data_IF_631130478020
#
_entry.id   IF_631130478020
#
_cell.length_a   1.000
_cell.length_b   1.000
_cell.length_c   1.000
_cell.angle_alpha   90.00
_cell.angle_beta   90.00
_cell.angle_gamma   90.00
#
_symmetry.space_group_name_H-M   'P 1'
#
loop_
_entity.id
_entity.type
_entity.pdbx_description
1 polymer ?
#
# COMPACT_ATOMS: atom_id res chain seq x y z
N UNK A 1 37.09 67.55 68.74
CA UNK A 1 36.47 66.42 69.45
C UNK A 1 35.00 66.43 69.65
N UNK A 2 33.88 66.05 68.46
CA UNK A 2 32.69 65.86 68.64
C UNK A 2 32.09 64.68 68.07
N UNK A 3 31.30 63.69 69.25
CA UNK A 3 30.94 62.48 68.39
C UNK A 3 29.27 62.71 68.10
N UNK A 4 28.56 62.51 67.07
CA UNK A 4 27.95 62.32 66.97
C UNK A 4 27.38 60.73 67.49
N UNK A 5 25.62 61.13 67.42
CA UNK A 5 24.67 59.88 68.10
C UNK A 5 24.32 59.41 67.33
N UNK A 6 24.23 57.97 67.50
CA UNK A 6 23.26 57.39 66.64
C UNK A 6 22.15 57.45 66.95
N UNK A 7 21.13 57.63 65.78
CA UNK A 7 19.38 57.50 66.26
C UNK A 7 18.85 56.18 65.50
N UNK A 8 18.29 55.55 66.34
CA UNK A 8 17.77 54.19 65.61
C UNK A 8 16.38 54.13 65.78
N UNK A 9 16.08 54.29 64.21
CA UNK A 9 14.40 54.01 64.04
C UNK A 9 14.30 52.84 63.95
N UNK A 10 13.06 52.34 64.58
CA UNK A 10 12.12 50.91 64.71
C UNK A 10 11.46 51.28 63.78
N UNK A 11 11.40 50.36 62.29
CA UNK A 11 10.35 50.65 61.48
C UNK A 11 9.53 49.34 61.91
N UNK A 12 8.27 49.33 61.97
CA UNK A 12 7.52 48.34 62.20
C UNK A 12 7.20 47.82 61.11
N UNK A 13 6.93 46.95 60.90
CA UNK A 13 6.47 46.26 59.26
C UNK A 13 4.87 45.75 60.04
N UNK A 14 4.03 46.12 59.04
CA UNK A 14 2.77 45.81 58.91
C UNK A 14 2.85 44.56 57.89
N UNK A 15 2.64 43.33 58.42
CA UNK A 15 2.16 42.42 57.60
C UNK A 15 1.12 42.00 56.64
N UNK A 16 0.77 42.86 55.76
CA UNK A 16 -0.60 42.33 54.99
C UNK A 16 -0.22 40.98 54.38
N UNK A 17 -1.64 40.78 54.84
CA UNK A 17 -1.64 38.95 54.09
C UNK A 17 -3.00 39.12 52.76
N UNK A 18 -1.56 38.78 52.07
CA UNK A 18 -2.27 38.60 50.48
C UNK A 18 -3.13 37.41 50.53
N UNK A 19 -4.13 37.31 50.03
CA UNK A 19 -5.85 36.51 50.06
C UNK A 19 -4.37 34.95 48.75
N UNK A 20 -4.47 34.07 49.81
CA UNK A 20 -4.12 32.89 48.44
C UNK A 20 -4.92 32.74 47.00
N UNK A 21 -4.96 33.43 46.19
CA UNK A 21 -5.67 33.08 45.06
C UNK A 21 -5.40 31.59 44.70
N UNK A 22 -6.51 30.58 44.79
CA UNK A 22 -6.74 29.26 44.39
C UNK A 22 -6.34 28.99 42.75
N UNK A 23 -5.25 29.14 42.66
CA UNK A 23 -4.95 28.61 41.13
C UNK A 23 -5.46 27.53 40.18
N UNK A 24 -6.67 27.81 39.78
CA UNK A 24 -7.15 26.82 38.61
C UNK A 24 -6.36 26.05 38.19
N UNK A 25 -6.48 24.88 39.01
CA UNK A 25 -5.47 24.15 38.26
C UNK A 25 -5.29 23.25 36.45
N UNK A 26 -4.25 24.07 35.80
CA UNK A 26 -4.35 23.82 34.25
C UNK A 26 -4.97 22.19 33.96
N UNK A 27 -5.98 22.05 33.47
CA UNK A 27 -6.15 20.50 32.70
C UNK A 27 -5.00 20.28 32.71
N UNK A 28 -5.16 18.67 32.67
CA UNK A 28 -3.90 18.50 32.39
C UNK A 28 -4.35 17.86 30.47
N UNK A 29 -3.01 18.00 30.34
CA UNK A 29 -2.85 18.42 28.58
C UNK A 29 -3.61 16.88 27.78
N UNK A 30 -4.73 16.88 26.98
CA UNK A 30 -4.69 15.84 26.45
C UNK A 30 -4.06 14.39 26.21
N UNK A 31 -4.86 13.08 26.41
CA UNK A 31 -3.54 12.23 26.19
C UNK A 31 -2.86 11.80 25.01
N UNK A 32 -3.36 12.71 23.94
CA UNK A 32 -2.56 12.35 22.90
C UNK A 32 -2.81 10.95 22.27
N UNK A 33 -1.98 10.63 21.32
CA UNK A 33 -1.70 9.13 20.18
C UNK A 33 -2.20 8.12 21.21
N UNK A 34 -1.52 8.36 22.53
CA UNK A 34 -2.06 6.84 23.29
C UNK A 34 -3.06 6.97 23.84
N UNK A 35 -4.14 7.42 23.73
CA UNK A 35 -5.45 7.40 23.87
C UNK A 35 -6.51 6.57 22.74
N UNK A 36 -5.63 6.53 21.62
CA UNK A 36 -6.31 5.81 19.97
C UNK A 36 -5.72 4.53 20.23
N UNK A 37 -4.59 4.39 20.90
CA UNK A 37 -3.41 3.17 20.62
C UNK A 37 -4.73 1.86 20.91
N UNK A 38 -5.74 1.88 21.73
CA UNK A 38 -6.82 0.46 21.64
C UNK A 38 -7.77 0.84 20.65
N UNK A 39 -7.75 1.93 20.17
CA UNK A 39 -9.39 1.89 18.82
C UNK A 39 -8.42 1.11 17.79
N UNK A 40 -9.99 0.27 17.62
CA UNK A 40 -10.41 -1.25 16.81
C UNK A 40 -11.01 -1.13 16.22
N UNK A 41 -12.31 0.01 16.44
CA UNK A 41 -13.40 0.21 15.81
C UNK A 41 -13.23 0.17 14.06
N UNK A 42 -13.75 -1.11 13.04
CA UNK A 42 -13.88 -0.56 11.43
C UNK A 42 -14.28 0.58 10.77
N UNK A 43 -13.69 0.81 10.04
CA UNK A 43 -14.02 2.35 9.35
C UNK A 43 -13.46 3.30 10.14
N UNK A 44 -12.29 3.36 10.97
CA UNK A 44 -11.61 4.01 11.76
C UNK A 44 -10.27 4.21 11.06
N UNK A 45 -9.96 5.67 11.30
CA UNK A 45 -7.95 5.39 11.20
C UNK A 45 -7.93 6.52 11.69
N UNK A 46 -6.77 6.57 11.96
CA UNK A 46 -6.45 7.65 12.95
C UNK A 46 -4.74 8.53 12.56
N UNK A 47 -3.86 9.49 12.94
CA UNK A 47 -2.87 9.80 12.65
C UNK A 47 -2.82 11.32 12.66
N UNK A 48 -1.48 11.84 12.62
CA UNK A 48 -1.30 13.24 12.51
C UNK A 48 -1.67 13.73 11.02
N UNK A 49 -2.38 14.22 10.99
CA UNK A 49 -2.45 15.80 9.63
C UNK A 49 -1.29 16.49 9.16
N UNK A 50 -0.70 16.32 7.92
CA UNK A 50 1.12 16.60 7.63
C UNK A 50 0.72 17.92 7.53
N UNK A 51 -0.36 18.49 7.11
CA UNK A 51 -0.07 19.87 6.63
C UNK A 51 -0.75 20.80 8.08
N UNK A 52 -1.28 20.49 9.01
CA UNK A 52 -1.59 20.85 10.17
C UNK A 52 -1.03 20.58 11.43
N UNK A 53 -0.13 19.24 11.33
CA UNK A 53 0.25 18.69 12.60
C UNK A 53 -0.91 17.98 13.20
N UNK A 54 -1.88 18.16 13.55
CA UNK A 54 -2.84 17.87 14.19
C UNK A 54 -3.46 16.72 14.03
N UNK A 55 -3.40 15.94 15.03
CA UNK A 55 -3.90 14.63 15.57
C UNK A 55 -5.38 14.77 14.83
N UNK A 56 -5.95 13.43 14.07
CA UNK A 56 -6.84 13.46 13.68
C UNK A 56 -7.52 11.75 13.63
N UNK A 57 -8.64 11.61 13.75
CA UNK A 57 -9.49 10.68 13.73
C UNK A 57 -10.38 10.76 12.72
N UNK A 58 -10.36 9.47 11.67
CA UNK A 58 -11.44 9.22 10.54
C UNK A 58 -12.02 8.35 10.72
N UNK A 59 -13.42 8.64 10.45
CA UNK A 59 -14.96 7.54 10.77
C UNK A 59 -15.26 7.44 8.95
N UNK A 60 -15.20 6.29 8.19
CA UNK A 60 -15.98 6.24 7.52
C UNK A 60 -17.70 6.12 7.63
N UNK A 61 -18.08 5.72 5.95
CA UNK A 61 -19.70 5.78 6.39
C UNK A 61 -20.08 4.83 6.59
N UNK A 62 -19.67 3.98 7.04
CA UNK A 62 -20.08 2.51 8.10
C UNK A 62 -20.35 2.72 9.32
N UNK A 63 -19.28 4.20 9.85
CA UNK A 63 -19.32 3.94 11.61
C UNK A 63 -20.47 4.91 11.84
N UNK A 64 -21.51 4.52 12.41
CA UNK A 64 -22.81 5.15 12.62
C UNK A 64 -22.98 5.12 13.67
N UNK A 65 -24.48 6.23 14.23
CA UNK A 65 -25.40 5.71 15.76
C UNK A 65 -24.30 6.00 16.85
N UNK A 66 -24.50 4.77 17.11
CA UNK A 66 -23.74 4.76 19.02
C UNK A 66 -22.21 4.78 18.98
N UNK A 67 -21.68 3.96 17.73
CA UNK A 67 -20.45 3.94 17.60
C UNK A 67 -19.46 5.12 17.14
N UNK A 68 -20.06 5.86 16.32
CA UNK A 68 -19.48 7.10 16.03
C UNK A 68 -19.69 8.21 17.47
N UNK A 69 -20.75 7.96 18.00
CA UNK A 69 -20.78 8.97 19.23
C UNK A 69 -19.97 8.59 20.27
N UNK A 70 -19.52 7.01 20.04
CA UNK A 70 -18.39 6.60 21.13
C UNK A 70 -16.97 6.67 20.59
N UNK A 71 -16.71 7.24 19.28
CA UNK A 71 -15.58 7.89 18.73
C UNK A 71 -15.46 8.66 18.41
N UNK A 72 -16.29 9.62 18.76
CA UNK A 72 -16.23 11.19 18.94
C UNK A 72 -15.66 11.65 20.15
N UNK A 73 -16.69 11.01 21.57
CA UNK A 73 -15.51 10.78 23.16
C UNK A 73 -14.25 10.00 22.90
N UNK A 74 -13.77 9.38 21.96
CA UNK A 74 -12.60 9.10 22.48
C UNK A 74 -11.91 10.09 21.23
N UNK A 75 -12.09 10.77 20.08
CA UNK A 75 -11.54 11.27 19.72
C UNK A 75 -10.71 12.89 20.54
N UNK A 76 -12.17 13.15 21.57
CA UNK A 76 -12.19 14.69 22.11
C UNK A 76 -11.05 14.11 23.32
N UNK A 77 -11.37 12.92 23.79
CA UNK A 77 -9.99 12.84 25.54
C UNK A 77 -9.05 12.75 24.39
N UNK A 78 -8.43 12.39 23.04
CA UNK A 78 -7.32 12.23 22.86
C UNK A 78 -6.50 13.82 22.39
N UNK A 79 -7.66 14.77 22.19
CA UNK A 79 -7.28 16.31 21.63
C UNK A 79 -7.65 15.76 19.98
N UNK A 80 -7.92 15.20 19.05
CA UNK A 80 -7.90 14.80 18.33
C UNK A 80 -8.98 15.24 17.25
N UNK A 81 -9.35 15.85 16.01
CA UNK A 81 -10.12 16.15 15.06
C UNK A 81 -10.96 14.91 14.88
N UNK A 82 -12.18 14.51 14.92
CA UNK A 82 -12.74 13.44 14.12
C UNK A 82 -13.04 14.44 12.80
N UNK A 83 -13.11 13.84 11.66
CA UNK A 83 -12.96 13.68 10.18
C UNK A 83 -13.46 12.72 9.94
N UNK A 84 -15.08 12.86 8.78
CA UNK A 84 -15.43 11.83 8.02
C UNK A 84 -14.72 11.94 6.85
N UNK A 85 -14.95 10.71 6.44
CA UNK A 85 -14.16 9.71 4.96
C UNK A 85 -15.56 9.68 3.99
N UNK A 86 -15.67 9.97 2.97
CA UNK A 86 -16.98 9.27 2.57
C UNK A 86 -16.54 8.15 1.93
N UNK A 87 -17.40 7.21 1.49
CA UNK A 87 -16.93 5.77 1.34
C UNK A 87 -16.77 4.69 2.46
N UNK A 88 -15.93 3.59 2.14
CA UNK A 88 -15.68 2.63 3.18
C UNK A 88 -13.92 2.82 3.23
N UNK A 89 -13.35 2.31 4.45
CA UNK A 89 -12.08 2.08 4.13
C UNK A 89 -11.73 0.45 4.52
N UNK A 90 -11.33 0.30 3.45
CA UNK A 90 -10.88 -1.56 2.73
C UNK A 90 -9.42 -1.49 2.74
N UNK A 91 -9.00 -2.97 2.96
CA UNK A 91 -7.95 -3.10 2.56
C UNK A 91 -8.14 -3.05 0.99
N UNK A 92 -6.94 -2.54 0.44
CA UNK A 92 -6.83 -2.55 -1.43
C UNK A 92 -5.89 -3.57 -1.92
N UNK A 93 -6.15 -4.32 -2.71
CA UNK A 93 -5.01 -5.02 -3.41
C UNK A 93 -4.47 -4.62 -4.81
N UNK A 94 -3.31 -3.97 -5.04
CA UNK A 94 -3.17 -3.32 -6.44
C UNK A 94 -1.73 -4.25 -6.91
N UNK A 95 -2.07 -3.64 -8.32
CA UNK A 95 -0.32 -4.06 -9.03
C UNK A 95 0.94 -4.25 -8.56
N UNK A 96 1.49 -5.41 -7.84
CA UNK A 96 2.80 -5.25 -7.18
C UNK A 96 3.13 -5.54 -5.87
N UNK A 97 1.63 -5.95 -5.77
CA UNK A 97 1.36 -6.23 -3.64
C UNK A 97 1.34 -7.81 -4.12
N UNK A 98 2.06 -8.62 -2.54
CA UNK A 98 2.21 -9.81 -2.49
C UNK A 98 0.62 -10.45 -2.65
N UNK A 99 0.68 -11.43 -3.43
CA UNK A 99 -0.60 -12.71 -3.40
C UNK A 99 -0.10 -13.71 -3.07
N UNK A 100 -0.87 -14.34 -2.07
CA UNK A 100 -0.26 -16.05 -1.61
C UNK A 100 -1.20 -17.08 -1.95
N UNK A 101 -0.39 -17.96 -2.14
CA UNK A 101 -1.10 -19.49 -2.47
C UNK A 101 -0.55 -20.60 -2.54
N UNK A 102 -1.08 -21.80 -2.60
CA UNK A 102 -0.11 -22.91 -2.01
C UNK A 102 1.15 -23.25 -1.44
N UNK A 103 2.27 -23.22 -1.16
CA UNK A 103 3.71 -22.90 -0.51
C UNK A 103 4.09 -21.74 -1.06
N UNK A 104 3.83 -20.76 -1.82
CA UNK A 104 4.29 -19.75 -2.51
C UNK A 104 3.96 -18.39 -2.14
N UNK A 105 4.65 -17.42 -2.32
CA UNK A 105 4.44 -16.18 -2.37
C UNK A 105 4.69 -15.40 -3.70
N UNK A 106 3.93 -14.70 -4.59
CA UNK A 106 3.85 -13.96 -5.57
C UNK A 106 3.33 -12.25 -5.89
N UNK A 107 3.31 -11.93 -6.66
CA UNK A 107 2.68 -10.22 -6.99
C UNK A 107 1.93 -10.52 -7.51
N UNK A 108 1.07 -10.14 -7.51
CA UNK A 108 -0.73 -9.30 -8.16
C UNK A 108 0.27 -8.42 -9.64
N UNK A 109 0.10 -8.67 -10.78
CA UNK A 109 0.39 -8.25 -12.18
C UNK A 109 -0.46 -6.94 -12.20
N UNK A 110 -1.96 -7.69 -12.42
CA UNK A 110 -3.16 -5.89 -13.13
C UNK A 110 -4.42 -6.58 -12.16
N UNK A 111 -5.15 -5.92 -12.03
CA UNK A 111 -6.46 -5.77 -11.73
C UNK A 111 -7.07 -5.39 -13.17
N UNK A 112 -7.90 -6.30 -13.49
CA UNK A 112 -8.62 -6.37 -14.78
C UNK A 112 -10.03 -6.95 -14.55
N UNK A 113 -10.64 -7.04 -15.78
CA UNK A 113 -12.71 -7.52 -16.00
C UNK A 113 -13.33 -7.96 -17.97
N UNK A 114 -13.78 -8.67 -17.33
CA UNK A 114 -14.50 -8.99 -18.56
C UNK A 114 -16.23 -8.64 -18.35
N UNK A 115 -16.73 -7.61 -18.63
CA UNK A 115 -17.85 -7.11 -18.28
C UNK A 115 -17.95 -6.91 -17.02
N UNK A 116 -18.87 -7.18 -15.98
CA UNK A 116 -19.27 -6.64 -14.24
C UNK A 116 -18.08 -7.57 -13.65
N UNK A 117 -17.54 -8.87 -14.15
CA UNK A 117 -16.42 -9.58 -13.51
C UNK A 117 -15.16 -9.34 -13.38
N UNK A 118 -14.72 -9.58 -12.41
CA UNK A 118 -13.36 -9.04 -11.76
C UNK A 118 -12.36 -10.25 -11.77
N UNK A 119 -11.26 -9.96 -12.07
CA UNK A 119 -10.38 -10.52 -12.26
C UNK A 119 -8.65 -10.29 -11.57
N UNK A 120 -8.09 -10.47 -11.54
CA UNK A 120 -6.32 -10.39 -11.73
C UNK A 120 -5.77 -11.36 -12.29
N UNK A 121 -4.62 -10.48 -12.74
CA UNK A 121 -3.67 -11.36 -14.00
C UNK A 121 -2.15 -11.61 -13.01
N UNK A 122 -1.24 -12.98 -12.73
CA UNK A 122 -0.03 -13.03 -12.33
C UNK A 122 0.83 -13.72 -13.45
N UNK A 123 1.83 -14.22 -13.07
CA UNK A 123 2.69 -15.23 -13.66
C UNK A 123 1.54 -16.47 -13.59
N UNK A 124 2.49 -17.61 -14.42
CA UNK A 124 1.67 -18.86 -14.79
C UNK A 124 2.06 -19.95 -13.96
N UNK A 125 3.49 -19.68 -14.06
CA UNK A 125 4.46 -20.69 -12.93
C UNK A 125 3.56 -20.42 -11.41
N UNK A 126 3.14 -19.59 -11.22
CA UNK A 126 2.85 -18.45 -9.79
C UNK A 126 1.43 -19.81 -9.59
N UNK A 127 0.68 -19.47 -10.80
CA UNK A 127 -0.52 -20.00 -10.71
C UNK A 127 -1.19 -21.39 -10.80
N UNK A 128 0.29 -21.89 -11.18
CA UNK A 128 0.29 -23.39 -11.24
C UNK A 128 0.62 -23.94 -9.55
N UNK A 129 0.65 -23.05 -8.63
CA UNK A 129 1.41 -23.83 -7.39
C UNK A 129 0.03 -23.66 -6.08
N UNK A 130 -1.08 -23.40 -6.60
CA UNK A 130 -2.78 -23.09 -6.20
C UNK A 130 -4.01 -23.28 -6.97
N UNK A 131 -5.22 -23.33 -6.36
CA UNK A 131 -6.37 -22.72 -7.37
C UNK A 131 -6.70 -21.59 -6.23
N UNK A 132 -6.67 -21.76 -5.07
CA UNK A 132 -7.26 -20.48 -4.45
C UNK A 132 -6.41 -19.33 -4.02
N UNK A 133 -6.54 -18.63 -4.02
CA UNK A 133 -5.51 -17.56 -3.92
C UNK A 133 -5.44 -16.07 -2.55
N UNK A 134 -4.91 -15.81 -2.17
CA UNK A 134 -4.90 -14.73 -0.34
C UNK A 134 -4.02 -13.59 -0.80
N UNK A 135 -4.73 -12.73 0.00
CA UNK A 135 -4.13 -11.29 0.42
C UNK A 135 -2.96 -11.65 1.50
N UNK A 136 -2.82 -12.43 2.30
CA UNK A 136 -2.10 -12.42 3.26
C UNK A 136 -1.48 -13.69 3.67
N UNK A 137 -0.56 -13.44 4.20
CA UNK A 137 0.79 -14.81 4.62
C UNK A 137 -0.79 -16.18 4.95
N UNK A 138 -0.89 -15.57 6.18
CA UNK A 138 -2.21 -16.57 6.86
C UNK A 138 -3.35 -17.37 6.38
N UNK A 139 -3.26 -16.85 5.25
CA UNK A 139 -4.21 -17.32 4.17
C UNK A 139 -5.52 -16.96 4.83
N UNK A 140 -6.10 -16.10 5.29
CA UNK A 140 -7.19 -15.67 6.15
C UNK A 140 -8.41 -15.18 4.78
N UNK A 141 -7.75 -14.42 4.30
CA UNK A 141 -8.73 -13.24 3.27
C UNK A 141 -8.30 -13.70 1.88
N UNK A 142 -9.10 -14.42 1.60
CA UNK A 142 -9.45 -15.13 0.01
C UNK A 142 -9.32 -13.66 -0.67
N UNK A 143 -8.47 -14.02 -2.19
CA UNK A 143 -8.67 -12.99 -2.93
C UNK A 143 -9.90 -14.10 -3.84
N UNK A 144 -9.70 -14.98 -4.88
CA UNK A 144 -9.89 -15.55 -5.28
C UNK A 144 -9.53 -16.75 -5.90
N UNK A 145 -10.32 -17.44 -7.05
CA UNK A 145 -10.08 -18.97 -7.55
C UNK A 145 -9.22 -18.98 -9.11
N UNK A 146 -8.63 -19.20 -9.15
CA UNK A 146 -7.63 -19.80 -10.73
C UNK A 146 -8.75 -19.90 -11.91
N UNK A 147 -8.75 -19.04 -12.92
CA UNK A 147 -9.63 -19.83 -14.22
C UNK A 147 -8.60 -19.81 -15.13
N UNK A 148 -7.25 -19.60 -14.87
CA UNK A 148 -6.71 -19.45 -16.40
C UNK A 148 -4.99 -19.73 -16.14
N UNK A 149 -4.12 -20.25 -16.76
CA UNK A 149 -2.74 -20.82 -16.41
C UNK A 149 -2.31 -21.12 -17.69
N UNK A 150 -0.75 -21.20 -17.96
CA UNK A 150 -0.38 -21.09 -19.34
C UNK A 150 1.10 -20.89 -18.79
N UNK A 151 1.87 -22.31 -18.63
CA UNK A 151 3.51 -22.06 -18.49
C UNK A 151 3.67 -23.53 -18.35
N UNK A 152 4.60 -24.13 -19.07
CA UNK A 152 5.87 -23.78 -19.68
C UNK A 152 4.79 -22.78 -21.12
N UNK A 153 5.69 -22.83 -22.22
CA UNK A 153 5.17 -22.00 -23.60
C UNK A 153 4.87 -20.54 -23.45
N UNK A 154 4.10 -20.08 -22.48
CA UNK A 154 3.69 -18.72 -21.87
C UNK A 154 4.02 -18.73 -20.32
N UNK A 155 4.25 -17.23 -19.87
CA UNK A 155 3.67 -17.40 -18.57
C UNK A 155 2.92 -16.47 -17.32
N UNK A 156 1.67 -16.98 -18.11
CA UNK A 156 0.74 -15.90 -17.30
C UNK A 156 -0.85 -16.61 -16.70
N UNK A 157 -1.05 -16.21 -15.52
CA UNK A 157 -2.43 -16.83 -15.26
C UNK A 157 -3.16 -15.62 -14.67
N UNK A 158 -4.73 -16.35 -14.55
CA UNK A 158 -5.61 -15.60 -14.56
C UNK A 158 -6.29 -15.52 -13.41
N UNK A 159 -6.89 -14.81 -12.09
CA UNK A 159 -7.65 -15.68 -10.61
C UNK A 159 -9.19 -14.62 -10.95
N UNK A 160 -10.06 -15.29 -10.92
CA UNK A 160 -11.19 -14.69 -10.86
C UNK A 160 -11.66 -13.95 -9.20
N UNK A 161 -11.90 -13.05 -8.59
CA UNK A 161 -12.13 -12.60 -7.77
C UNK A 161 -13.74 -13.26 -7.06
N UNK A 162 -13.34 -13.60 -5.54
CA UNK A 162 -14.54 -14.07 -5.08
C UNK A 162 -14.62 -13.41 -3.83
N UNK A 163 -13.85 -12.88 -3.20
CA UNK A 163 -13.15 -11.94 -1.83
C UNK A 163 -13.96 -10.65 -1.85
N UNK A 164 -13.95 -10.17 -1.03
CA UNK A 164 -14.40 -8.84 -0.91
C UNK A 164 -13.34 -8.11 -0.74
N UNK A 165 -11.98 -8.04 -1.38
CA UNK A 165 -11.29 -7.23 -1.31
C UNK A 165 -11.23 -6.18 -2.14
N UNK A 166 -11.13 -4.99 -2.10
CA UNK A 166 -11.10 -3.63 -2.91
C UNK A 166 -9.98 -3.84 -3.84
N UNK A 167 -10.60 -4.15 -5.01
CA UNK A 167 -9.17 -3.93 -6.00
C UNK A 167 -9.45 -2.94 -6.97
N UNK A 168 -8.41 -1.90 -7.10
CA UNK A 168 -8.62 -0.43 -7.97
C UNK A 168 -7.52 -1.05 -8.84
N UNK A 169 -8.37 -0.38 -9.94
CA UNK A 169 -7.18 -0.44 -11.34
C UNK A 169 -5.41 0.59 -11.27
N UNK A 170 -5.10 -0.33 -10.29
CA UNK A 170 -3.76 0.94 -9.83
C UNK A 170 -2.54 -0.47 -9.30
N UNK A 171 -1.23 0.18 -9.69
CA UNK A 171 -0.16 0.10 -9.25
C UNK A 171 0.32 0.09 -7.83
N UNK A 172 0.95 -0.17 -7.12
CA UNK A 172 1.67 -0.08 -5.63
C UNK A 172 2.96 0.19 -5.84
N UNK A 173 3.19 1.55 -5.05
CA UNK A 173 4.21 2.05 -5.25
C UNK A 173 5.51 2.12 -4.22
N UNK A 174 4.73 1.85 -3.29
CA UNK A 174 5.84 1.27 -1.88
C UNK A 174 6.56 2.76 -1.22
N UNK A 175 5.78 3.44 -0.92
CA UNK A 175 4.63 3.65 -0.53
C UNK A 175 3.68 4.34 -2.14
N UNK A 176 2.66 4.48 -1.90
CA UNK A 176 1.55 5.27 -2.71
C UNK A 176 0.96 4.01 -3.70
N UNK A 177 0.50 4.63 -4.44
CA UNK A 177 -0.37 3.70 -6.17
C UNK A 177 -0.60 4.61 -7.02
N UNK A 178 -0.37 3.97 -8.33
CA UNK A 178 -0.82 5.41 -9.85
C UNK A 178 -1.39 4.38 -10.12
N UNK A 179 -2.46 5.28 -10.72
CA UNK A 179 -4.18 4.50 -11.37
C UNK A 179 -3.56 3.96 -12.38
N UNK A 180 -3.62 2.99 -12.65
CA UNK A 180 -3.83 1.89 -13.80
C UNK A 180 -4.64 2.74 -15.07
N UNK A 181 -4.97 3.34 -16.29
CA UNK A 181 -5.31 3.56 -16.97
C UNK A 181 -5.94 2.98 -18.63
N UNK A 182 -4.74 1.84 -19.09
CA UNK A 182 -4.52 1.72 -19.98
C UNK A 182 -3.45 0.37 -19.99
N UNK A 183 -3.71 -0.98 -20.78
CA UNK A 183 -2.98 -1.92 -20.97
C UNK A 183 -2.06 -1.10 -22.83
N UNK A 184 -0.82 -1.81 -22.70
CA UNK A 184 -0.03 -1.18 -23.78
C UNK A 184 0.65 -2.18 -24.15
N UNK A 185 1.41 -1.91 -26.03
CA UNK A 185 2.74 -2.50 -26.04
C UNK A 185 4.37 -1.85 -25.54
N UNK A 186 5.15 -2.99 -25.59
CA UNK A 186 6.62 -2.44 -24.86
C UNK A 186 7.22 -1.91 -26.40
N UNK A 187 8.27 -1.17 -26.61
CA UNK A 187 9.68 -0.87 -27.84
C UNK A 187 10.84 -0.81 -26.85
N UNK A 188 11.81 -1.30 -27.53
CA UNK A 188 12.79 -0.86 -27.34
C UNK A 188 13.81 0.43 -27.25
N UNK A 189 14.46 0.63 -25.61
CA UNK A 189 14.44 2.05 -25.30
C UNK A 189 13.37 2.34 -24.41
N UNK A 190 11.85 2.16 -24.67
CA UNK A 190 10.89 2.82 -23.60
C UNK A 190 11.38 2.28 -21.81
N UNK A 191 11.33 3.57 -21.19
CA UNK A 191 12.07 3.66 -19.86
C UNK A 191 10.30 2.84 -19.31
N UNK A 192 10.46 2.24 -18.15
CA UNK A 192 9.84 1.67 -17.45
C UNK A 192 9.81 0.97 -15.99
N UNK A 193 8.84 0.84 -15.24
CA UNK A 193 8.91 0.52 -13.81
C UNK A 193 8.48 -1.27 -13.90
N UNK A 194 9.04 -1.49 -12.85
CA UNK A 194 8.11 -2.83 -12.65
C UNK A 194 8.11 -2.49 -10.81
N UNK A 195 6.95 -3.15 -10.05
CA UNK A 195 6.35 -3.06 -8.84
C UNK A 195 6.47 -4.70 -8.45
N UNK A 196 6.65 -5.23 -7.37
CA UNK A 196 6.98 -6.38 -6.98
C UNK A 196 6.45 -6.53 -5.55
N UNK A 197 6.62 -7.18 -4.77
CA UNK A 197 6.49 -7.45 -3.55
C UNK A 197 7.71 -8.48 -2.54
N UNK A 198 8.77 -7.73 -3.17
CA UNK A 198 9.98 -8.64 -2.43
C UNK A 198 10.60 -7.06 -2.46
N UNK A 199 10.98 -6.54 -3.87
CA UNK A 199 12.02 -5.33 -3.94
C UNK A 199 11.70 -4.33 -4.14
N UNK A 200 10.41 -3.91 -3.99
CA UNK A 200 9.37 -2.66 -4.20
C UNK A 200 9.39 -2.16 -5.88
N UNK A 201 9.56 -0.67 -6.05
CA UNK A 201 9.43 -0.78 -7.12
C UNK A 201 10.73 -0.52 -7.57
N UNK A 202 11.52 -0.88 -8.84
CA UNK A 202 12.61 -0.54 -9.75
C UNK A 202 12.56 -0.39 -10.84
N UNK A 203 13.05 0.36 -11.41
CA UNK A 203 12.92 1.22 -13.01
C UNK A 203 14.10 0.87 -14.07
N UNK A 204 14.09 1.02 -14.80
CA UNK A 204 14.67 0.58 -16.26
C UNK A 204 14.18 1.26 -17.27
N UNK A 205 14.71 0.22 -18.40
CA UNK A 205 14.59 0.38 -20.21
C UNK A 205 14.34 -1.28 -20.74
N UNK A 206 13.28 -0.92 -21.46
CA UNK A 206 13.14 -2.19 -22.46
C UNK A 206 14.88 -2.48 -23.24
N UNK A 207 15.18 -3.56 -23.21
CA UNK A 207 16.02 -3.90 -23.83
C UNK A 207 16.29 -4.85 -25.38
N UNK A 208 15.22 -5.63 -25.08
CA UNK A 208 14.60 -7.01 -26.34
C UNK A 208 13.36 -6.60 -26.07
N UNK A 209 12.77 -7.35 -27.17
CA UNK A 209 11.40 -7.96 -27.42
C UNK A 209 11.57 -9.33 -28.16
N UNK A 210 10.13 -9.87 -27.98
CA UNK A 210 10.50 -11.71 -28.25
C UNK A 210 11.64 -12.21 -27.56
N UNK A 211 11.55 -11.98 -26.81
CA UNK A 211 12.74 -12.93 -26.04
C UNK A 211 12.43 -14.25 -25.62
N UNK A 212 12.96 -15.72 -26.06
CA UNK A 212 12.69 -16.68 -25.47
C UNK A 212 14.06 -17.23 -23.72
N UNK A 213 13.58 -17.66 -22.52
CA UNK A 213 14.05 -17.94 -21.36
C UNK A 213 13.42 -19.49 -21.47
N UNK A 214 14.89 -19.94 -21.42
CA UNK A 214 14.49 -21.74 -20.93
C UNK A 214 14.64 -21.37 -19.12
N UNK A 215 14.00 -21.94 -19.07
CA UNK A 215 13.67 -22.17 -17.36
C UNK A 215 13.83 -23.55 -17.28
N UNK A 216 14.12 -24.09 -16.18
CA UNK A 216 14.65 -25.55 -16.06
C UNK A 216 12.86 -26.30 -15.99
N UNK A 217 11.66 -25.93 -15.75
CA UNK A 217 10.18 -26.16 -16.03
C UNK A 217 9.89 -25.67 -17.76
N UNK A 218 10.70 -25.62 -18.48
CA UNK A 218 9.85 -25.27 -19.86
C UNK A 218 10.72 -24.46 -20.03
N UNK A 219 10.58 -24.16 -21.66
CA UNK A 219 10.82 -22.28 -22.28
C UNK A 219 9.78 -21.36 -22.53
N UNK A 220 9.97 -20.39 -22.28
CA UNK A 220 8.73 -19.03 -22.01
C UNK A 220 9.66 -18.32 -23.53
N UNK A 221 8.51 -17.71 -24.22
CA UNK A 221 9.13 -16.87 -25.80
C UNK A 221 8.02 -15.89 -25.67
N UNK A 222 8.53 -14.93 -26.51
CA UNK A 222 8.00 -13.93 -26.91
C UNK A 222 8.41 -12.96 -25.87
N UNK A 223 8.77 -13.14 -24.80
CA UNK A 223 8.91 -12.02 -23.39
C UNK A 223 9.58 -10.73 -23.97
N UNK A 224 9.25 -9.68 -23.13
CA UNK A 224 9.54 -8.45 -22.98
C UNK A 224 11.62 -8.58 -22.79
N UNK A 225 12.55 -8.06 -22.04
CA UNK A 225 13.49 -8.14 -21.64
C UNK A 225 13.64 -6.88 -21.25
N UNK A 226 14.20 -6.62 -20.11
CA UNK A 226 14.49 -5.38 -19.38
C UNK A 226 15.93 -5.41 -18.81
N UNK A 227 16.64 -4.17 -18.10
CA UNK A 227 17.95 -3.94 -17.39
C UNK A 227 17.35 -3.70 -15.76
N UNK A 228 16.15 -4.13 -15.73
CA UNK A 228 15.38 -4.34 -13.90
C UNK A 228 15.96 -5.62 -13.29
N UNK A 229 16.26 -5.04 -12.02
CA UNK A 229 16.32 -6.03 -11.32
C UNK A 229 15.14 -7.14 -10.82
N UNK A 230 15.00 -7.99 -10.56
CA UNK A 230 13.77 -8.86 -9.58
C UNK A 230 14.38 -10.26 -9.05
N UNK A 231 13.42 -10.09 -7.87
CA UNK A 231 14.27 -11.16 -6.89
C UNK A 231 12.93 -11.94 -6.71
N UNK A 232 12.98 -13.41 -5.64
CA UNK A 232 11.94 -14.24 -5.48
C UNK A 232 10.98 -13.65 -5.16
N UNK A 233 9.44 -13.88 -5.35
CA UNK A 233 8.39 -13.23 -4.81
C UNK A 233 7.90 -11.73 -5.84
N UNK A 234 8.63 -11.49 -6.76
CA UNK A 234 8.42 -10.50 -7.52
C UNK A 234 7.32 -11.05 -8.52
N UNK A 235 7.59 -12.21 -9.14
CA UNK A 235 7.14 -12.67 -10.33
C UNK A 235 5.69 -12.55 -10.04
N UNK A 236 5.40 -12.37 -11.13
CA UNK A 236 4.05 -11.70 -11.61
C UNK A 236 3.69 -10.23 -11.52
N UNK A 237 4.64 -9.73 -11.01
CA UNK A 237 4.30 -8.45 -10.50
C UNK A 237 4.12 -7.19 -11.99
N UNK A 238 3.46 -6.32 -12.11
CA UNK A 238 3.02 -5.29 -13.32
C UNK A 238 5.01 -4.69 -14.20
N UNK A 239 5.09 -4.83 -15.58
CA UNK A 239 5.65 -3.99 -15.78
C UNK A 239 4.79 -2.83 -16.44
N UNK A 240 5.74 -1.52 -15.75
CA UNK A 240 4.74 -0.34 -16.22
C UNK A 240 5.08 0.86 -17.17
N UNK A 241 4.66 1.79 -17.55
CA UNK A 241 5.22 3.16 -17.86
C UNK A 241 4.67 4.49 -16.58
N UNK A 242 5.41 4.84 -16.15
CA UNK A 242 4.54 5.55 -14.80
C UNK A 242 3.41 6.69 -15.07
N UNK A 243 4.45 7.41 -15.92
CA UNK A 243 4.16 8.84 -16.67
C UNK A 243 2.47 8.58 -17.29
N UNK A 244 2.47 7.48 -18.02
CA UNK A 244 1.39 7.07 -18.06
C UNK A 244 0.06 6.45 -17.81
N UNK A 245 0.28 5.56 -16.73
CA UNK A 245 -0.10 4.73 -15.89
C UNK A 245 -0.76 3.13 -16.91
N UNK A 246 0.07 3.23 -17.49
CA UNK A 246 0.37 1.61 -18.63
C UNK A 246 0.47 1.04 -18.28
N UNK A 247 0.16 -0.44 -17.98
CA UNK A 247 0.45 -1.48 -17.92
C UNK A 247 1.17 -2.40 -19.19
N UNK A 248 2.23 -3.19 -19.11
CA UNK A 248 3.00 -3.56 -20.68
C UNK A 248 3.21 -4.62 -20.22
N UNK A 249 3.65 -5.43 -19.40
CA UNK A 249 3.75 -6.91 -18.83
C UNK A 249 3.42 -7.36 -17.98
N UNK A 250 3.73 -8.94 -17.37
CA UNK A 250 3.82 -9.66 -16.12
C UNK A 250 4.90 -10.03 -16.30
N UNK A 251 5.99 -9.88 -14.70
CA UNK A 251 7.17 -10.35 -14.81
C UNK A 251 7.12 -12.16 -14.77
N UNK A 252 7.92 -12.76 -15.82
CA UNK A 252 8.13 -13.91 -15.44
C UNK A 252 8.91 -14.64 -14.72
N UNK A 253 10.74 -13.98 -15.41
CA UNK A 253 11.96 -14.04 -14.27
C UNK A 253 12.78 -13.20 -14.95
N UNK A 254 13.92 -13.54 -14.34
CA UNK A 254 15.00 -12.52 -14.71
C UNK A 254 15.93 -13.77 -14.20
N UNK A 255 17.55 -12.96 -14.20
CA UNK A 255 18.65 -13.03 -13.28
C UNK A 255 19.31 -12.30 -12.81
N UNK A 256 20.45 -12.21 -11.96
CA UNK A 256 21.50 -11.30 -11.29
C UNK A 256 20.47 -10.87 -9.81
N UNK A 257 20.40 -9.54 -9.37
CA UNK A 257 19.62 -9.85 -8.08
C UNK A 257 19.79 -7.97 -7.89
N UNK A 258 18.93 -7.10 -6.93
CA UNK A 258 18.81 -6.26 -7.02
C UNK A 258 19.75 -5.26 -5.85
N UNK A 259 20.76 -5.95 -5.20
CA UNK A 259 22.21 -5.01 -4.69
C UNK A 259 23.30 -4.93 -6.15
N UNK A 260 23.28 -5.95 -6.80
CA UNK A 260 24.32 -5.72 -8.34
C UNK A 260 23.49 -5.57 -9.70
N UNK A 261 22.58 -5.56 -9.71
CA UNK A 261 21.93 -5.22 -11.13
C UNK A 261 21.34 -6.78 -11.59
N UNK A 262 20.43 -6.50 -12.59
CA UNK A 262 19.67 -7.54 -13.00
C UNK A 262 19.20 -7.56 -14.35
N UNK A 263 18.78 -8.90 -14.97
CA UNK A 263 17.63 -8.37 -16.29
C UNK A 263 16.96 -9.14 -15.74
N UNK A 264 15.06 -9.34 -16.64
CA UNK A 264 14.02 -9.25 -16.21
C UNK A 264 13.07 -9.36 -17.30
N UNK A 265 12.38 -10.54 -17.54
CA UNK A 265 11.64 -10.88 -18.70
C UNK A 265 10.40 -10.80 -18.12
N UNK A 266 9.74 -10.25 -19.27
CA UNK A 266 8.23 -10.10 -18.64
C UNK A 266 6.96 -10.70 -20.10
N UNK A 267 5.60 -11.75 -19.65
CA UNK A 267 4.81 -11.61 -20.73
C UNK A 267 4.04 -10.23 -20.92
N UNK A 268 3.90 -10.12 -22.33
CA UNK A 268 3.37 -9.52 -22.52
C UNK A 268 2.31 -9.61 -22.19
N UNK A 269 0.87 -8.03 -21.52
CA UNK A 269 0.09 -8.35 -20.98
C UNK A 269 -1.19 -7.85 -22.17
N UNK A 270 -0.76 -7.87 -23.24
CA UNK A 270 -2.13 -7.50 -24.23
C UNK A 270 -2.02 -8.84 -24.56
N UNK A 271 -1.53 -9.85 -24.59
CA UNK A 271 -1.37 -11.33 -24.79
C UNK A 271 -2.45 -11.90 -24.05
N UNK A 272 -2.12 -11.60 -22.68
CA UNK A 272 -3.04 -12.14 -21.38
C UNK A 272 -4.36 -11.52 -21.98
N UNK A 273 -4.86 -10.49 -22.40
CA UNK A 273 -6.08 -9.57 -22.20
C UNK A 273 -6.56 -10.38 -23.55
N UNK A 274 -5.76 -10.25 -24.46
CA UNK A 274 -6.82 -11.73 -25.80
C UNK A 274 -7.14 -12.40 -25.44
N UNK A 275 -6.40 -13.08 -25.08
CA UNK A 275 -6.67 -14.84 -24.40
C UNK A 275 -8.27 -15.16 -23.95
N UNK A 276 -8.03 -14.18 -22.44
CA UNK A 276 -9.20 -14.20 -21.79
C UNK A 276 -10.61 -13.08 -21.84
N UNK A 277 -10.51 -12.21 -23.29
CA UNK A 277 -11.20 -11.56 -23.29
C UNK A 277 -11.57 -10.33 -21.71
N UNK A 278 -10.20 -10.02 -21.68
CA UNK A 278 -10.06 -9.02 -20.48
C UNK A 278 -9.64 -7.58 -20.79
N UNK A 279 -10.10 -6.50 -20.13
CA UNK A 279 -10.11 -5.21 -20.16
C UNK A 279 -9.06 -4.64 -19.05
N UNK A 280 -8.33 -3.85 -19.09
CA UNK A 280 -8.01 -2.57 -17.91
C UNK A 280 -9.36 -1.69 -17.77
N UNK A 281 -10.00 -1.51 -16.16
CA UNK A 281 -11.30 -0.78 -16.10
C UNK A 281 -11.14 0.36 -16.44
#
# INVERSE_FOLDING_TARGET
MRRPALVVLVLAALLAGTPAGARAGAAAPPPGPAALADLRTPGTAWGHDPASGRLTVTADDTVRGRELAALRRTADRAGAVLRHEPGRLRTLIAGGQAIYGGSGRCSLGANVRSGTTWYFVTAGHCTRLAATWYADSARTTVLGSRTGSSFPGNDYGVVRYTGTVAHPSAVHTYPGQITVTAAGSAYVGQAVCRSGATTGVRCGTVTGLNATVNYAEGSVTGLIRTNICAEPGDSGGPLYVAAAGTVIGVLSGGSGNCASGGTSYYQPILEILAAYGLTIP
#
